data_IF_494814217380
#
_entry.id   IF_494814217380
#
_cell.length_a   1.000
_cell.length_b   1.000
_cell.length_c   1.000
_cell.angle_alpha   90.00
_cell.angle_beta   90.00
_cell.angle_gamma   90.00
#
_symmetry.space_group_name_H-M   'P 1'
#
loop_
_entity.id
_entity.type
_entity.pdbx_description
1 polymer ?
#
# COMPACT_ATOMS: atom_id res chain seq x y z
N UNK A 1 8.19 10.74 -2.12
CA UNK A 1 8.77 9.20 -2.15
C UNK A 1 7.35 8.55 -2.71
N UNK A 2 8.37 8.33 -4.09
CA UNK A 2 7.25 7.14 -5.12
C UNK A 2 7.88 5.90 -4.45
N UNK A 3 6.38 5.24 -4.19
CA UNK A 3 6.30 4.00 -3.80
C UNK A 3 6.44 3.36 -5.00
N UNK A 4 7.33 2.14 -5.05
CA UNK A 4 7.06 1.40 -6.18
C UNK A 4 5.64 0.63 -6.09
N UNK A 5 5.54 0.33 -6.96
CA UNK A 5 3.57 -0.41 -8.03
C UNK A 5 4.03 -1.64 -7.47
N UNK A 6 4.99 -2.56 -7.08
CA UNK A 6 4.75 -3.76 -6.22
C UNK A 6 5.21 -3.65 -4.87
N UNK A 7 5.28 -2.86 -4.43
CA UNK A 7 5.20 -2.28 -2.67
C UNK A 7 4.47 -1.66 -2.02
N UNK A 8 3.51 -2.52 -1.45
CA UNK A 8 2.27 -2.47 -0.84
C UNK A 8 2.93 -2.08 1.11
N UNK A 9 2.43 -0.59 1.46
CA UNK A 9 3.06 -0.12 2.94
C UNK A 9 1.89 0.15 3.34
N UNK A 10 1.42 -1.08 4.79
CA UNK A 10 0.11 -1.14 4.91
C UNK A 10 0.40 -0.03 6.88
N UNK A 11 -0.17 0.49 6.82
CA UNK A 11 -0.04 1.05 8.35
C UNK A 11 -1.16 0.69 9.37
N UNK A 12 -0.77 -0.15 10.44
CA UNK A 12 -1.86 -0.38 11.49
C UNK A 12 -1.80 0.08 12.51
N UNK A 13 -2.89 0.93 12.92
CA UNK A 13 -2.90 1.51 14.35
C UNK A 13 -3.12 0.28 15.17
N UNK A 14 -2.86 -0.69 15.68
CA UNK A 14 -2.66 -1.46 16.84
C UNK A 14 -1.39 -2.06 17.19
N UNK A 15 -1.17 -1.92 18.34
CA UNK A 15 0.32 -2.06 18.75
C UNK A 15 0.71 -3.36 18.79
N UNK A 16 2.35 -3.39 18.25
CA UNK A 16 3.02 -4.22 17.75
C UNK A 16 3.42 -5.28 18.58
N UNK A 17 3.08 -4.96 19.81
CA UNK A 17 3.16 -6.37 20.61
C UNK A 17 2.12 -7.38 21.08
N UNK A 18 0.69 -6.44 20.89
CA UNK A 18 -0.13 -6.87 20.88
C UNK A 18 -0.71 -7.57 19.12
N UNK A 19 -0.20 -6.84 18.20
CA UNK A 19 -0.16 -7.72 16.95
C UNK A 19 0.82 -8.97 16.84
N UNK A 20 1.63 -8.89 17.05
CA UNK A 20 2.66 -10.22 17.40
C UNK A 20 1.99 -11.09 17.87
N UNK A 21 1.51 -11.23 19.01
CA UNK A 21 0.80 -12.02 20.21
C UNK A 21 -0.46 -12.53 19.92
N UNK A 22 -1.11 -11.83 19.11
CA UNK A 22 -2.90 -12.19 19.07
C UNK A 22 -3.45 -11.91 17.25
N UNK A 23 -2.41 -11.84 16.85
CA UNK A 23 -3.42 -11.28 15.81
C UNK A 23 -2.03 -11.72 14.17
N UNK A 24 -1.24 -12.14 14.80
CA UNK A 24 -0.06 -12.12 13.57
C UNK A 24 -0.48 -13.22 12.56
N UNK A 25 -1.07 -14.48 13.04
CA UNK A 25 -1.16 -15.47 12.07
C UNK A 25 -1.87 -15.77 11.56
N UNK A 26 -2.85 -14.32 12.03
CA UNK A 26 -4.50 -14.35 11.47
C UNK A 26 -4.40 -13.86 10.58
N UNK A 27 -3.93 -12.64 10.69
CA UNK A 27 -3.23 -11.42 9.99
C UNK A 27 -2.57 -12.11 8.26
N UNK A 28 -1.54 -13.04 8.62
CA UNK A 28 -0.92 -13.74 7.45
C UNK A 28 -1.82 -14.46 7.16
N UNK A 29 -2.85 -15.10 7.29
CA UNK A 29 -3.81 -16.07 6.31
C UNK A 29 -4.77 -14.94 5.77
N UNK A 30 -4.79 -13.66 6.65
CA UNK A 30 -6.05 -13.18 5.64
C UNK A 30 -5.15 -11.97 4.99
N UNK A 31 -3.88 -11.80 4.46
CA UNK A 31 -3.36 -11.07 3.76
C UNK A 31 -3.45 -12.04 2.47
N UNK A 32 -2.64 -13.74 2.87
CA UNK A 32 -2.59 -14.24 1.77
C UNK A 32 -4.35 -14.49 0.70
N UNK A 33 -5.57 -14.24 1.69
CA UNK A 33 -6.69 -14.65 1.18
C UNK A 33 -7.14 -13.65 0.42
N UNK A 34 -6.47 -12.26 0.56
CA UNK A 34 -6.86 -11.14 0.01
C UNK A 34 -5.73 -10.90 -1.41
N UNK A 35 -4.92 -11.03 -1.04
CA UNK A 35 -3.93 -11.16 -2.02
C UNK A 35 -4.07 -12.53 -3.46
N UNK A 36 -5.07 -13.40 -2.91
CA UNK A 36 -5.81 -14.30 -3.80
C UNK A 36 -6.95 -13.94 -4.74
N UNK A 37 -7.36 -12.61 -4.00
CA UNK A 37 -8.72 -12.13 -4.37
C UNK A 37 -8.53 -11.26 -5.85
N UNK A 38 -7.59 -10.72 -6.11
CA UNK A 38 -6.35 -9.96 -6.47
C UNK A 38 -6.01 -10.51 -7.40
N UNK A 39 -5.90 -11.71 -7.56
CA UNK A 39 -4.78 -12.57 -8.09
C UNK A 39 -3.35 -12.17 -8.48
N UNK A 40 -2.55 -11.66 -7.30
CA UNK A 40 -1.60 -11.45 -6.50
C UNK A 40 -0.59 -12.52 -5.80
N UNK A 41 0.37 -12.49 -5.56
CA UNK A 41 1.59 -12.94 -4.97
C UNK A 41 2.27 -12.72 -4.27
N UNK A 42 2.41 -12.58 -2.96
CA UNK A 42 3.81 -11.57 -1.81
C UNK A 42 5.18 -12.66 -2.07
N UNK A 43 6.16 -11.62 -2.80
CA UNK A 43 7.01 -12.29 -2.48
C UNK A 43 8.31 -12.12 -1.42
N UNK A 44 7.83 -11.29 -0.20
CA UNK A 44 8.45 -11.00 0.75
C UNK A 44 6.98 -10.15 1.24
N UNK A 45 6.75 -10.73 2.99
CA UNK A 45 6.46 -9.73 3.72
C UNK A 45 6.74 -9.61 4.89
N UNK A 46 6.98 -8.40 5.35
CA UNK A 46 8.29 -7.94 6.53
C UNK A 46 7.29 -7.22 7.29
N UNK A 47 7.21 -7.23 8.79
CA UNK A 47 6.60 -7.09 9.83
C UNK A 47 7.20 -5.83 10.83
N UNK A 48 6.89 -4.46 11.06
CA UNK A 48 8.02 -3.37 11.58
C UNK A 48 7.41 -2.91 12.56
N UNK A 49 7.67 -2.30 13.95
CA UNK A 49 7.20 -1.41 14.90
C UNK A 49 7.57 -0.43 14.50
N UNK A 50 6.88 0.81 14.39
CA UNK A 50 6.49 1.82 13.75
C UNK A 50 7.61 2.86 15.00
N UNK A 51 7.76 4.01 14.76
CA UNK A 51 8.68 4.90 15.47
C UNK A 51 7.64 5.10 17.19
N UNK A 52 6.09 5.09 17.43
CA UNK A 52 4.90 5.55 18.15
C UNK A 52 4.90 4.00 18.79
N UNK A 53 5.32 2.71 18.23
CA UNK A 53 5.08 1.41 18.82
C UNK A 53 4.02 0.88 18.01
N UNK A 54 3.07 1.01 16.79
CA UNK A 54 1.96 0.75 16.14
C UNK A 54 2.80 -0.10 15.23
N UNK A 55 1.93 -0.79 14.19
CA UNK A 55 2.17 -2.11 13.86
C UNK A 55 2.31 -1.62 11.57
N UNK A 56 3.71 -1.55 11.38
CA UNK A 56 3.47 -1.70 9.80
C UNK A 56 4.11 -2.57 9.27
N UNK A 57 3.23 -3.24 7.75
CA UNK A 57 3.62 -4.19 7.15
C UNK A 57 4.10 -4.07 5.80
N UNK A 58 5.29 -4.35 5.20
CA UNK A 58 5.46 -4.15 4.12
C UNK A 58 5.44 -5.32 3.41
N UNK A 59 5.00 -4.89 2.56
CA UNK A 59 4.06 -6.21 1.20
C UNK A 59 4.89 -6.31 -0.05
N UNK A 60 6.17 -6.94 -0.38
CA UNK A 60 6.77 -7.02 -2.03
C UNK A 60 5.84 -7.72 -2.63
N UNK A 61 5.06 -7.63 -3.98
CA UNK A 61 4.33 -8.48 -4.72
C UNK A 61 5.03 -8.61 -6.05
N UNK A 62 4.66 -9.85 -6.73
CA UNK A 62 5.12 -10.33 -7.71
C UNK A 62 5.12 -9.69 -9.22
N UNK A 63 4.30 -8.58 -8.87
CA UNK A 63 4.46 -8.22 -10.29
C UNK A 63 3.81 -6.53 -9.41
N UNK A 64 3.56 -4.98 -10.50
CA UNK A 64 3.04 -4.16 -9.83
C UNK A 64 1.75 -3.94 -10.35
N UNK A 65 1.12 -3.16 -9.60
CA UNK A 65 -0.24 -2.70 -9.78
C UNK A 65 -0.62 -1.66 -10.03
N UNK A 66 -1.69 -1.40 -10.97
CA UNK A 66 -2.54 0.14 -10.84
C UNK A 66 -2.93 0.68 -9.59
N UNK A 67 -2.71 2.13 -9.23
CA UNK A 67 -2.74 2.65 -7.89
C UNK A 67 -4.25 2.66 -7.64
N UNK A 68 -5.40 2.09 -8.35
CA UNK A 68 -6.69 2.19 -7.59
C UNK A 68 -6.69 0.91 -7.03
N UNK A 69 -6.39 -0.54 -8.09
CA UNK A 69 -5.94 -1.50 -7.34
C UNK A 69 -5.16 -1.42 -5.80
N UNK A 70 -4.11 -0.90 -5.63
CA UNK A 70 -3.03 -0.53 -4.92
C UNK A 70 -4.77 -0.37 -3.77
N UNK A 71 -5.32 0.27 -3.84
CA UNK A 71 -5.85 1.25 -2.76
C UNK A 71 -6.87 -0.11 -2.04
N UNK A 72 -7.76 -0.48 -3.20
CA UNK A 72 -8.51 -1.30 -3.03
C UNK A 72 -7.75 -2.64 -1.60
N UNK A 73 -6.30 -3.22 -2.11
CA UNK A 73 -5.82 -4.23 -1.32
C UNK A 73 -5.27 -3.59 0.00
N UNK A 74 -4.63 -1.92 -0.25
CA UNK A 74 -4.40 -1.58 1.07
C UNK A 74 -5.93 -1.14 2.03
N UNK A 75 -6.51 -1.09 1.86
CA UNK A 75 -8.24 -0.85 2.14
C UNK A 75 -8.37 -2.34 2.85
N UNK A 76 -8.57 -3.34 2.43
CA UNK A 76 -8.69 -4.52 2.21
C UNK A 76 -8.00 -4.88 3.38
N UNK A 77 -7.27 -5.15 3.28
CA UNK A 77 -5.40 -5.22 4.67
C UNK A 77 -5.26 -4.44 5.38
N UNK A 78 -6.63 -3.36 5.91
CA UNK A 78 -7.07 -2.59 7.68
C UNK A 78 -6.06 -1.81 7.26
N UNK A 79 -5.56 -1.08 5.68
CA UNK A 79 -4.64 0.13 5.91
C UNK A 79 -5.06 1.53 6.60
N UNK A 80 -4.65 2.38 7.45
CA UNK A 80 -5.57 3.80 8.11
C UNK A 80 -6.11 3.99 6.73
N UNK A 81 -7.60 4.38 7.03
CA UNK A 81 -8.75 5.14 6.61
C UNK A 81 -8.37 6.73 5.88
N UNK A 82 -7.67 7.38 6.87
CA UNK A 82 -6.94 8.27 6.58
C UNK A 82 -5.90 8.58 5.35
N UNK A 83 -5.43 7.54 5.48
CA UNK A 83 -4.32 7.72 4.59
C UNK A 83 -4.72 6.81 2.90
N UNK A 84 -5.37 6.21 3.11
CA UNK A 84 -6.46 5.65 2.08
C UNK A 84 -7.29 6.98 1.18
N UNK A 85 -7.60 7.37 2.08
CA UNK A 85 -9.05 9.04 1.72
C UNK A 85 -8.14 9.61 1.32
N UNK A 86 -6.65 10.45 0.84
CA UNK A 86 -5.98 11.03 1.51
C UNK A 86 -5.90 10.75 -0.24
N UNK A 87 -4.96 9.36 -0.63
CA UNK A 87 -4.38 8.73 -1.57
C UNK A 87 -5.68 8.80 -2.61
N UNK A 88 -7.20 8.10 -2.38
CA UNK A 88 -8.52 8.46 -3.03
C UNK A 88 -7.92 9.75 -3.50
N UNK A 89 -8.40 10.58 -2.69
CA UNK A 89 -8.74 12.48 -3.09
C UNK A 89 -7.67 12.29 -4.53
N UNK A 90 -6.14 11.94 -4.29
CA UNK A 90 -5.43 12.29 -5.23
C UNK A 90 -5.61 11.73 -6.56
N UNK A 91 -5.93 10.22 -6.66
CA UNK A 91 -6.13 9.44 -7.59
C UNK A 91 -7.55 10.22 -8.58
N UNK A 92 -8.82 10.47 -7.43
CA UNK A 92 -9.81 11.33 -8.09
C UNK A 92 -9.45 12.88 -8.89
N UNK A 93 -8.55 13.87 -8.51
CA UNK A 93 -8.31 14.76 -8.48
C UNK A 93 -7.13 15.35 -9.66
N UNK A 94 -6.31 14.57 -9.81
CA UNK A 94 -4.50 14.01 -10.72
C UNK A 94 -4.53 12.76 -11.51
N UNK A 95 -5.59 12.01 -11.23
CA UNK A 95 -5.28 10.64 -12.17
C UNK A 95 -4.17 9.96 -11.13
N UNK A 96 -4.07 8.62 -12.50
CA UNK A 96 -2.97 7.99 -11.29
C UNK A 96 -1.44 8.42 -10.79
N UNK A 97 -1.34 8.99 -9.93
CA UNK A 97 -0.43 9.89 -9.59
C UNK A 97 1.06 9.46 -10.03
N UNK A 98 1.39 7.85 -10.52
CA UNK A 98 2.33 6.96 -10.75
C UNK A 98 2.23 7.29 -12.12
N UNK A 99 1.35 7.69 -12.76
CA UNK A 99 1.35 8.02 -14.43
C UNK A 99 1.85 9.27 -15.26
N UNK A 100 1.66 10.63 -14.18
CA UNK A 100 1.71 11.67 -14.58
C UNK A 100 3.04 12.26 -14.25
N UNK A 101 4.46 11.65 -13.78
CA UNK A 101 5.56 12.72 -13.63
C UNK A 101 6.48 13.02 -14.80
N UNK A 102 6.57 12.69 -16.02
CA UNK A 102 7.29 12.97 -17.26
C UNK A 102 6.59 13.74 -18.14
N UNK A 103 5.15 13.95 -18.00
CA UNK A 103 4.66 14.49 -19.08
C UNK A 103 4.45 16.25 -19.34
N UNK A 104 5.01 16.87 -17.80
CA UNK A 104 5.43 17.80 -17.72
C UNK A 104 6.54 18.70 -18.44
N UNK A 105 7.58 18.09 -18.83
CA UNK A 105 8.72 18.82 -18.92
C UNK A 105 8.97 19.04 -20.15
N UNK A 106 8.09 18.60 -21.09
CA UNK A 106 8.07 18.62 -22.60
C UNK A 106 7.81 19.90 -23.16
N UNK A 107 6.59 20.42 -22.46
CA UNK A 107 5.67 21.43 -23.52
C UNK A 107 6.32 23.19 -22.58
N UNK A 108 7.57 23.54 -22.15
CA UNK A 108 7.98 24.34 -22.36
C UNK A 108 9.20 24.75 -22.07
N UNK A 109 9.46 24.46 -23.32
CA UNK A 109 10.70 24.63 -24.14
C UNK A 109 10.34 24.82 -25.78
N UNK A 110 9.89 25.56 -26.18
CA UNK A 110 9.23 26.14 -27.33
C UNK A 110 8.62 27.34 -27.12
N UNK A 111 9.81 28.80 -26.75
CA UNK A 111 10.04 29.97 -27.39
C UNK A 111 10.87 30.42 -27.31
#
# INVERSE_FOLDING_TARGET
>A
MITPRDLLLIDIDFSYQNFMEYIYDFYMKHVSLILEKFNLKAESVVVKKSTNGNTHIMIKLDKEIDYETMLHVLLALGCDLGLVSVSLMRLKNFGDPLVKQFSRKLRVRDK
#
